data_IF_685294210064
#
_entry.id   IF_685294210064
#
_cell.length_a   1.000
_cell.length_b   1.000
_cell.length_c   1.000
_cell.angle_alpha   90.00
_cell.angle_beta   90.00
_cell.angle_gamma   90.00
#
_symmetry.space_group_name_H-M   'P 1'
#
loop_
_entity.id
_entity.type
_entity.pdbx_description
1 polymer ?
#
# COMPACT_ATOMS: atom_id res chain seq x y z
N UNK A 1 -9.69 1.53 -13.91
CA UNK A 1 -8.42 1.86 -15.33
C UNK A 1 -7.56 0.74 -14.12
N UNK A 2 -6.87 -0.20 -15.28
CA UNK A 2 -5.82 -0.91 -14.62
C UNK A 2 -4.54 0.28 -15.16
N UNK A 3 -3.83 0.45 -14.39
CA UNK A 3 -2.66 1.48 -14.27
C UNK A 3 -1.51 0.26 -14.56
N UNK A 4 -0.64 -0.21 -15.69
CA UNK A 4 -0.19 -1.06 -15.87
C UNK A 4 1.33 0.00 -15.65
N UNK A 5 2.10 -0.96 -14.57
CA UNK A 5 3.27 -0.23 -13.95
C UNK A 5 4.61 -0.44 -15.41
N UNK A 6 5.36 0.34 -15.45
CA UNK A 6 6.50 0.27 -16.09
C UNK A 6 8.02 -0.21 -15.85
N UNK A 7 6.71 -1.32 -14.92
CA UNK A 7 8.50 -2.31 -14.67
C UNK A 7 9.26 -2.93 -15.77
N UNK A 8 10.59 -2.72 -15.62
CA UNK A 8 11.47 -2.86 -16.07
C UNK A 8 11.06 -4.55 -16.64
N UNK A 9 11.73 -5.27 -17.72
CA UNK A 9 11.21 -6.59 -17.93
C UNK A 9 12.21 -7.38 -17.46
N UNK A 10 13.34 -7.51 -16.80
CA UNK A 10 13.89 -8.22 -15.71
C UNK A 10 12.72 -8.70 -14.79
N UNK A 11 12.52 -7.50 -13.97
CA UNK A 11 11.29 -7.35 -13.04
C UNK A 11 10.19 -8.12 -13.88
N UNK A 12 9.35 -7.81 -14.88
CA UNK A 12 7.92 -8.84 -15.23
C UNK A 12 8.76 -9.84 -15.08
N UNK A 13 9.55 -10.53 -15.74
CA UNK A 13 9.91 -11.90 -15.89
C UNK A 13 9.86 -12.72 -14.69
N UNK A 14 10.79 -11.87 -13.12
CA UNK A 14 10.62 -11.86 -11.82
C UNK A 14 9.08 -12.65 -12.07
N UNK A 15 8.09 -11.36 -11.60
CA UNK A 15 6.94 -11.57 -11.28
C UNK A 15 6.29 -12.72 -12.49
N UNK A 16 6.27 -12.73 -13.25
CA UNK A 16 5.44 -14.04 -14.15
C UNK A 16 5.91 -15.46 -13.77
N UNK A 17 7.74 -15.06 -13.46
CA UNK A 17 8.23 -16.71 -13.09
C UNK A 17 7.68 -17.18 -11.43
N UNK A 18 7.09 -16.16 -10.72
CA UNK A 18 6.64 -16.56 -9.47
C UNK A 18 5.30 -16.97 -9.53
N UNK A 19 4.48 -16.62 -10.52
CA UNK A 19 2.86 -16.61 -10.67
C UNK A 19 2.86 -18.12 -11.62
N UNK A 20 3.85 -18.05 -12.13
CA UNK A 20 3.99 -19.67 -13.18
C UNK A 20 4.18 -21.02 -11.75
N UNK A 21 5.21 -20.62 -11.29
CA UNK A 21 5.31 -21.42 -10.30
C UNK A 21 4.12 -21.54 -9.31
N UNK A 22 3.05 -20.60 -9.00
CA UNK A 22 1.98 -21.13 -7.82
C UNK A 22 1.00 -21.47 -8.55
N UNK A 23 1.07 -21.80 -9.69
CA UNK A 23 -0.11 -22.48 -10.58
C UNK A 23 0.24 -24.07 -10.51
N UNK A 24 1.19 -24.46 -9.84
CA UNK A 24 1.75 -26.14 -10.46
C UNK A 24 1.32 -26.90 -9.33
N UNK A 25 0.68 -26.93 -8.16
CA UNK A 25 1.39 -27.09 -6.90
C UNK A 25 0.21 -28.59 -6.26
N UNK A 26 1.03 -29.47 -6.65
CA UNK A 26 0.06 -30.68 -5.76
C UNK A 26 1.39 -31.68 -5.12
N UNK A 27 2.87 -30.91 -4.66
CA UNK A 27 4.08 -32.28 -3.92
C UNK A 27 4.50 -31.71 -2.94
N UNK A 28 4.37 -31.95 -1.69
CA UNK A 28 4.48 -31.54 -0.33
C UNK A 28 6.18 -30.92 -0.13
N UNK A 29 6.81 -31.06 -1.47
CA UNK A 29 8.61 -30.43 -1.27
C UNK A 29 8.09 -28.98 -1.56
N UNK A 30 6.89 -28.86 -2.73
CA UNK A 30 6.68 -27.45 -2.94
C UNK A 30 6.02 -26.57 -2.03
N UNK A 31 5.52 -26.97 -0.63
CA UNK A 31 5.32 -26.58 0.60
C UNK A 31 6.31 -25.98 1.23
N UNK A 32 7.47 -25.84 1.13
CA UNK A 32 8.71 -25.35 1.57
C UNK A 32 9.00 -24.55 0.58
N UNK A 33 9.10 -24.71 -0.45
CA UNK A 33 8.94 -23.68 -1.49
C UNK A 33 8.19 -22.82 -1.69
N UNK A 34 6.80 -23.24 -1.28
CA UNK A 34 5.72 -21.82 -1.46
C UNK A 34 5.79 -20.84 0.22
N UNK A 35 6.61 -21.13 0.99
CA UNK A 35 6.78 -20.39 2.24
C UNK A 35 8.12 -19.37 1.71
N UNK A 36 8.59 -19.45 0.54
CA UNK A 36 9.61 -18.70 0.22
C UNK A 36 8.75 -17.35 -0.69
N UNK A 37 8.33 -18.21 -1.68
CA UNK A 37 7.78 -17.31 -2.56
C UNK A 37 7.12 -16.36 -2.79
N UNK A 38 6.17 -16.21 -1.47
CA UNK A 38 5.76 -14.60 -1.05
C UNK A 38 6.74 -13.80 -0.57
N UNK A 39 7.82 -14.31 0.45
CA UNK A 39 8.52 -13.44 0.33
C UNK A 39 9.11 -12.67 -0.79
N UNK A 40 9.49 -13.67 -1.85
CA UNK A 40 10.44 -13.58 -2.91
C UNK A 40 9.26 -12.25 -3.70
N UNK A 41 8.29 -12.41 -3.63
CA UNK A 41 7.16 -11.40 -4.63
C UNK A 41 7.36 -10.16 -3.77
N UNK A 42 7.46 -10.13 -1.82
CA UNK A 42 7.04 -8.72 -1.36
C UNK A 42 8.47 -7.94 -1.51
N UNK A 43 9.43 -9.16 -1.73
CA UNK A 43 11.16 -7.99 -1.96
C UNK A 43 11.03 -7.57 -3.64
N UNK A 44 10.54 -8.07 -4.54
CA UNK A 44 10.42 -7.58 -5.73
C UNK A 44 9.22 -6.43 -5.55
N UNK A 45 7.99 -6.53 -4.81
CA UNK A 45 7.15 -5.44 -4.96
C UNK A 45 7.82 -4.45 -4.03
N UNK A 46 8.43 -4.70 -3.35
CA UNK A 46 9.13 -3.57 -2.30
C UNK A 46 10.44 -3.49 -2.50
N UNK A 47 10.77 -3.43 -4.21
CA UNK A 47 12.08 -2.65 -4.66
C UNK A 47 11.99 -1.73 -4.32
N UNK A 48 13.31 -1.03 -4.03
CA UNK A 48 13.10 0.91 -4.38
C UNK A 48 12.18 1.14 -5.65
N UNK A 49 13.23 0.81 -6.48
CA UNK A 49 12.52 1.44 -7.79
C UNK A 49 11.14 1.11 -8.21
N UNK A 50 10.54 0.01 -8.02
CA UNK A 50 9.36 -0.56 -8.49
C UNK A 50 8.29 0.49 -7.16
N UNK A 51 8.93 0.77 -5.91
CA UNK A 51 8.07 1.60 -5.12
C UNK A 51 8.13 3.00 -5.78
N UNK A 52 8.91 3.38 -6.54
CA UNK A 52 9.49 4.91 -6.72
C UNK A 52 8.10 4.78 -7.89
N UNK A 53 8.37 4.25 -9.19
CA UNK A 53 7.54 4.02 -10.40
C UNK A 53 5.79 3.79 -9.70
N UNK A 54 5.44 3.28 -8.75
CA UNK A 54 4.14 2.94 -8.18
C UNK A 54 3.66 4.25 -7.92
N UNK A 55 4.74 5.03 -6.93
CA UNK A 55 4.22 6.30 -5.92
C UNK A 55 4.02 7.08 -7.44
N UNK A 56 5.00 7.81 -8.20
CA UNK A 56 5.36 8.65 -8.86
C UNK A 56 3.83 8.30 -9.68
N UNK A 57 3.12 7.27 -10.41
CA UNK A 57 2.19 7.11 -11.30
C UNK A 57 0.84 7.36 -10.43
N UNK A 58 1.01 7.25 -9.17
CA UNK A 58 -0.09 7.02 -8.15
C UNK A 58 -0.42 8.78 -7.98
N UNK A 59 0.66 9.38 -7.72
CA UNK A 59 0.78 11.04 -7.61
C UNK A 59 0.54 11.76 -8.62
N UNK A 60 1.26 11.27 -9.64
CA UNK A 60 0.49 12.02 -10.68
C UNK A 60 -1.05 11.81 -11.05
N UNK A 61 -1.12 10.37 -10.74
CA UNK A 61 -2.85 10.30 -11.24
C UNK A 61 -3.77 11.14 -10.52
N UNK A 62 -3.40 11.08 -9.09
CA UNK A 62 -4.20 11.34 -7.64
C UNK A 62 -3.97 13.64 -7.75
N UNK A 63 -2.87 13.98 -7.99
CA UNK A 63 -2.82 15.04 -8.13
C UNK A 63 -3.81 15.87 -9.57
N UNK A 64 -3.51 15.38 -10.66
CA UNK A 64 -4.37 15.75 -11.44
C UNK A 64 -5.59 15.70 -11.86
N UNK A 65 -6.37 14.42 -11.31
CA UNK A 65 -7.39 13.56 -11.35
C UNK A 65 -8.55 13.74 -10.23
N UNK A 66 -8.21 13.88 -9.57
CA UNK A 66 -8.42 13.01 -8.09
C UNK A 66 -8.47 14.06 -6.57
N UNK A 67 -7.82 14.86 -6.84
CA UNK A 67 -7.05 15.64 -5.26
C UNK A 67 -8.38 16.76 -5.43
N UNK A 68 -9.00 17.73 -5.96
CA UNK A 68 -9.87 18.15 -6.47
C UNK A 68 -10.83 17.55 -6.93
N UNK A 69 -11.29 16.67 -7.12
CA UNK A 69 -12.28 15.78 -7.50
C UNK A 69 -13.64 15.12 -6.29
N UNK A 70 -14.52 15.69 -6.15
CA UNK A 70 -15.07 15.02 -4.88
C UNK A 70 -14.78 15.59 -3.40
N UNK A 71 -14.37 15.02 -2.79
CA UNK A 71 -14.17 14.49 -1.38
C UNK A 71 -12.43 14.49 -1.27
N UNK A 72 -11.51 14.34 -2.65
CA UNK A 72 -10.12 14.12 -2.55
C UNK A 72 -9.56 12.85 -1.95
N UNK A 73 -10.67 12.37 -1.85
CA UNK A 73 -10.67 11.23 -0.81
C UNK A 73 -9.74 9.37 -1.49
N UNK A 74 -8.90 8.99 -1.12
CA UNK A 74 -7.66 7.79 -1.47
C UNK A 74 -7.58 6.75 -1.01
N UNK A 75 -7.69 5.80 -1.19
CA UNK A 75 -7.19 4.48 -0.70
C UNK A 75 -6.04 3.64 -1.31
N UNK A 76 -4.84 3.47 -0.46
CA UNK A 76 -3.74 2.77 -1.04
C UNK A 76 -3.81 1.78 -0.63
N UNK A 77 -3.79 0.58 -1.18
CA UNK A 77 -3.97 -0.84 -0.60
C UNK A 77 -2.77 -1.78 -1.22
N UNK A 78 -2.07 -1.92 -0.06
CA UNK A 78 -0.76 -2.81 -0.19
C UNK A 78 -0.98 -4.21 -0.11
N UNK A 79 0.35 -4.83 -0.52
CA UNK A 79 0.46 -6.02 -0.86
C UNK A 79 0.93 -6.60 0.55
N UNK A 80 1.63 -5.80 1.29
CA UNK A 80 1.84 -6.40 2.55
C UNK A 80 2.27 -5.38 3.65
N UNK A 81 3.02 -5.22 4.54
CA UNK A 81 3.34 -4.07 6.19
C UNK A 81 4.00 -3.63 5.54
N UNK A 82 5.25 -4.22 5.13
CA UNK A 82 6.81 -3.55 4.95
C UNK A 82 6.34 -2.98 3.35
N UNK A 83 5.69 -3.46 2.55
CA UNK A 83 5.23 -2.57 1.02
C UNK A 83 4.29 -1.27 1.57
N UNK A 84 3.78 -1.66 2.20
CA UNK A 84 3.01 -0.13 3.03
C UNK A 84 3.55 1.24 3.48
N UNK A 85 4.73 0.43 4.31
CA UNK A 85 5.88 1.63 5.06
C UNK A 85 6.65 1.91 4.14
N UNK A 86 7.32 1.39 2.80
CA UNK A 86 8.03 2.20 1.64
C UNK A 86 7.10 2.89 0.91
N UNK A 87 5.90 2.63 0.67
CA UNK A 87 4.62 3.36 -0.16
C UNK A 87 4.63 5.13 0.99
N UNK A 88 4.39 4.87 2.01
CA UNK A 88 4.28 5.57 2.93
C UNK A 88 5.46 6.36 2.86
N UNK A 89 6.89 5.82 3.38
CA UNK A 89 8.48 6.64 3.16
C UNK A 89 8.33 7.25 1.97
N UNK A 90 7.89 6.85 1.01
CA UNK A 90 8.21 7.22 -0.88
C UNK A 90 7.68 8.23 -1.12
N UNK A 91 6.13 8.17 -0.63
CA UNK A 91 5.14 9.45 -0.69
C UNK A 91 5.89 10.89 -0.24
N UNK A 92 6.04 10.51 1.45
CA UNK A 92 6.50 11.99 2.53
C UNK A 92 8.05 11.82 1.43
N UNK A 93 9.09 11.48 1.11
CA UNK A 93 9.93 11.84 0.17
C UNK A 93 10.02 12.91 -1.01
N UNK A 94 9.00 12.25 -1.84
CA UNK A 94 8.16 13.11 -3.17
C UNK A 94 7.79 14.59 -2.66
N UNK A 95 6.52 14.27 -1.44
CA UNK A 95 6.03 15.63 -1.10
C UNK A 95 6.02 15.44 0.32
N UNK A 96 7.13 16.24 0.89
CA UNK A 96 7.28 16.51 2.02
C UNK A 96 6.25 17.01 2.97
N UNK A 97 5.97 17.71 2.42
CA UNK A 97 4.61 19.04 3.23
C UNK A 97 3.03 17.20 3.54
N UNK A 98 3.14 16.62 2.51
CA UNK A 98 2.04 16.03 3.26
C UNK A 98 1.71 14.98 4.29
N UNK A 99 2.41 15.31 5.43
CA UNK A 99 2.72 14.67 6.61
C UNK A 99 1.22 14.23 6.91
N UNK A 100 0.63 15.46 7.30
CA UNK A 100 -1.18 15.35 7.29
C UNK A 100 -1.91 14.87 6.53
N UNK A 101 -1.76 14.91 5.20
CA UNK A 101 -2.59 14.14 4.08
C UNK A 101 -2.39 12.96 3.89
N UNK A 102 -1.17 12.02 4.51
CA UNK A 102 -1.08 11.12 4.07
C UNK A 102 -0.93 9.62 5.79
N UNK A 103 -2.01 8.81 5.74
CA UNK A 103 -1.45 7.95 6.49
C UNK A 103 -1.72 6.33 7.04
N UNK A 104 -0.91 5.28 7.58
CA UNK A 104 -0.82 4.38 7.37
C UNK A 104 -1.39 3.65 8.20
N UNK A 105 -2.79 2.63 8.04
CA UNK A 105 -3.67 2.24 9.09
C UNK A 105 -3.36 0.73 8.77
N UNK A 106 -3.05 0.59 9.84
CA UNK A 106 -2.43 -1.48 9.55
C UNK A 106 -2.64 -1.81 11.00
N UNK A 107 -2.69 -3.05 11.42
CA UNK A 107 -2.26 -3.66 13.04
C UNK A 107 -0.83 -3.59 13.18
N UNK A 108 -0.70 -3.34 14.19
CA UNK A 108 0.92 -3.20 14.94
C UNK A 108 1.03 -5.08 15.45
N UNK A 109 2.53 -5.49 14.96
CA UNK A 109 3.03 -6.47 15.45
C UNK A 109 4.10 -6.55 16.60
N UNK A 110 4.34 -7.18 17.31
CA UNK A 110 5.46 -7.03 18.13
C UNK A 110 6.74 -7.31 17.59
N UNK A 111 6.73 -7.79 16.59
CA UNK A 111 7.88 -8.11 15.20
C UNK A 111 8.52 -6.83 14.40
N UNK A 112 7.20 -5.65 14.41
CA UNK A 112 7.38 -4.36 13.49
C UNK A 112 8.93 -3.84 13.94
N UNK A 113 9.58 -3.52 13.03
CA UNK A 113 10.65 -2.37 13.14
C UNK A 113 10.47 -1.49 14.19
N UNK A 114 11.77 -1.06 14.71
CA UNK A 114 11.86 0.36 15.65
C UNK A 114 11.17 1.77 14.52
N UNK A 115 10.44 2.27 15.38
CA UNK A 115 10.35 3.43 14.51
C UNK A 115 8.80 3.27 13.72
N UNK A 116 8.51 2.27 13.52
CA UNK A 116 6.80 2.05 12.73
C UNK A 116 5.82 1.91 13.83
N UNK A 117 6.00 1.99 15.07
CA UNK A 117 5.25 2.25 16.41
C UNK A 117 4.44 3.52 16.38
N UNK A 118 5.84 4.16 16.41
CA UNK A 118 5.15 6.19 16.40
C UNK A 118 4.36 6.13 14.90
N UNK A 119 4.73 5.56 13.86
CA UNK A 119 3.80 5.65 12.80
C UNK A 119 2.15 5.20 12.45
N UNK A 120 2.08 4.29 12.97
CA UNK A 120 0.63 3.29 12.88
C UNK A 120 0.25 3.34 13.90
N UNK A 121 1.17 3.75 15.42
CA UNK A 121 0.25 4.20 16.94
C UNK A 121 -0.77 2.83 17.11
N UNK A 122 -1.54 3.31 18.34
CA UNK A 122 -2.27 2.39 19.21
C UNK A 122 -3.49 2.47 18.58
N UNK A 123 -4.42 2.03 19.37
CA UNK A 123 -5.71 1.73 19.04
C UNK A 123 -6.53 3.15 19.07
N UNK A 124 -6.06 3.77 20.14
CA UNK A 124 -6.84 5.05 19.93
C UNK A 124 -6.25 6.01 19.05
N UNK A 125 -5.02 6.14 18.79
CA UNK A 125 -4.46 6.58 17.34
C UNK A 125 -5.47 6.24 16.07
N UNK A 126 -5.61 4.48 16.03
CA UNK A 126 -6.61 4.44 14.82
C UNK A 126 -7.50 4.86 14.44
N UNK A 127 -8.21 4.89 15.84
CA UNK A 127 -9.61 5.58 15.76
C UNK A 127 -9.79 7.01 15.29
N UNK A 128 -9.05 7.55 16.07
CA UNK A 128 -8.51 9.23 15.66
C UNK A 128 -8.53 9.13 13.82
N UNK A 129 -7.45 8.51 13.50
CA UNK A 129 -7.32 8.60 12.33
C UNK A 129 -8.94 8.54 11.34
N UNK A 130 -9.36 7.14 11.28
CA UNK A 130 -10.56 6.88 11.29
C UNK A 130 -11.69 7.84 11.35
N UNK A 131 -11.90 8.94 12.61
CA UNK A 131 -12.58 9.86 12.53
C UNK A 131 -12.10 11.19 11.65
N UNK A 132 -10.56 11.22 11.28
CA UNK A 132 -10.25 12.34 10.92
C UNK A 132 -10.58 11.87 8.88
N UNK A 133 -10.36 10.92 8.70
CA UNK A 133 -10.88 10.19 7.17
C UNK A 133 -12.03 10.21 6.79
N UNK A 134 -13.02 10.62 7.81
CA UNK A 134 -14.59 10.34 7.70
C UNK A 134 -14.54 11.65 7.13
N UNK A 135 -14.20 12.94 8.11
CA UNK A 135 -14.16 14.46 7.95
C UNK A 135 -14.21 14.66 6.77
N UNK A 136 -14.43 15.41 5.93
CA UNK A 136 -14.63 15.72 4.91
C UNK A 136 -13.46 17.08 4.81
N UNK A 137 -13.87 17.71 5.86
CA UNK A 137 -12.95 19.09 5.91
C UNK A 137 -11.62 18.94 6.57
N UNK A 138 -10.99 17.40 7.09
CA UNK A 138 -9.74 16.88 7.20
C UNK A 138 -8.53 17.32 5.99
N UNK A 139 -7.50 17.14 6.80
CA UNK A 139 -6.36 17.59 5.81
C UNK A 139 -6.05 16.34 5.13
N UNK A 140 -6.64 14.95 6.21
CA UNK A 140 -6.12 13.81 5.57
C UNK A 140 -6.84 12.99 4.83
N UNK A 141 -6.10 13.03 3.69
CA UNK A 141 -6.87 12.58 2.45
C UNK A 141 -6.46 11.10 2.01
N UNK A 142 -5.28 10.58 2.11
CA UNK A 142 -4.96 9.39 1.81
C UNK A 142 -4.58 8.55 2.43
N UNK A 143 -5.11 7.33 3.15
CA UNK A 143 -4.76 6.27 3.74
C UNK A 143 -4.41 5.24 3.26
N UNK A 144 -3.10 4.55 3.46
CA UNK A 144 -2.48 3.48 2.87
C UNK A 144 -2.58 2.60 3.75
N UNK A 145 -3.04 1.18 3.50
CA UNK A 145 -3.94 -0.01 4.19
C UNK A 145 -3.02 -1.35 3.54
N UNK A 146 -3.43 -2.18 4.07
CA UNK A 146 -2.61 -3.79 4.15
C UNK A 146 -3.80 -4.96 3.59
N UNK A 147 -4.74 -5.01 4.40
CA UNK A 147 -6.07 -5.71 4.10
C UNK A 147 -6.92 -4.83 3.80
N UNK A 148 -7.59 -5.00 2.39
CA UNK A 148 -9.17 -4.82 3.07
C UNK A 148 -10.37 -5.06 4.03
N UNK A 149 -9.71 -6.15 5.18
CA UNK A 149 -10.25 -6.61 6.26
C UNK A 149 -10.68 -5.19 7.29
N UNK A 150 -10.52 -3.91 7.16
CA UNK A 150 -10.51 -2.77 7.88
C UNK A 150 -11.99 -2.77 8.11
N UNK A 151 -12.40 -3.68 9.28
CA UNK A 151 -13.72 -3.93 10.03
C UNK A 151 -14.72 -2.46 10.20
N UNK A 152 -15.15 -1.89 10.29
CA UNK A 152 -15.04 -0.27 10.59
C UNK A 152 -14.48 0.94 10.21
N UNK A 153 -13.80 0.97 9.03
CA UNK A 153 -13.49 1.65 8.16
C UNK A 153 -14.60 1.59 6.80
N UNK A 154 -15.92 2.13 7.07
CA UNK A 154 -16.63 2.17 6.21
C UNK A 154 -16.61 4.24 6.26
N UNK A 155 -16.38 4.18 4.73
CA UNK A 155 -16.05 5.66 4.54
C UNK A 155 -16.81 5.93 2.67
N UNK A 156 -18.07 6.30 3.26
CA UNK A 156 -18.67 6.58 2.61
C UNK A 156 -18.56 7.56 1.31
N UNK A 157 -17.25 8.39 1.73
CA UNK A 157 -16.79 9.56 0.86
C UNK A 157 -15.85 9.06 0.31
N UNK A 158 -15.22 8.20 0.05
CA UNK A 158 -13.94 7.14 -0.55
C UNK A 158 -14.11 7.49 -1.89
N UNK A 159 -13.19 8.10 -2.82
CA UNK A 159 -13.28 8.91 -4.12
C UNK A 159 -12.49 8.10 -5.39
N UNK A 160 -11.74 7.26 -4.52
CA UNK A 160 -10.49 6.56 -5.23
C UNK A 160 -9.76 5.73 -4.51
N UNK A 161 -9.50 4.12 -5.21
CA UNK A 161 -8.81 3.29 -4.38
C UNK A 161 -7.63 2.76 -5.53
N UNK A 162 -6.46 2.91 -5.06
CA UNK A 162 -5.43 1.81 -5.97
C UNK A 162 -5.26 0.89 -5.42
N UNK A 163 -5.28 -0.33 -6.28
CA UNK A 163 -4.61 -1.83 -5.27
C UNK A 163 -3.71 -2.17 -6.13
N UNK A 164 -2.33 -2.09 -5.28
CA UNK A 164 -1.18 -2.31 -5.68
C UNK A 164 -1.33 -3.94 -4.73
N UNK A 165 -1.35 -5.28 -5.43
CA UNK A 165 -1.90 -6.42 -5.19
C UNK A 165 -1.74 -7.15 -6.44
N UNK A 166 -1.05 -8.59 -6.42
CA UNK A 166 -1.00 -8.96 -7.70
C UNK A 166 -2.24 -9.85 -7.92
#
# INVERSE_FOLDING_TARGET
RVIKLKLDEKTIREIDGLYADLEDDTDPAVIEASKRKPGQLEAVLGNPKTINSLVCDILNHYETNRENLLTGKAMIVAYSRPVAMEIYKEILRLRPGWTEKVAVVMTSDNKDPEGWRDIIGNKSYKKELAAKFKDNNSPLKIAIVVDMRLTGFDIPSLATMYVYKP
#
